data_IF_401644729814
#
_entry.id   IF_401644729814
#
_cell.length_a   1.000
_cell.length_b   1.000
_cell.length_c   1.000
_cell.angle_alpha   90.00
_cell.angle_beta   90.00
_cell.angle_gamma   90.00
#
_symmetry.space_group_name_H-M   'P 1'
#
loop_
_entity.id
_entity.type
_entity.pdbx_description
1 polymer ?
#
# COMPACT_ATOMS: atom_id res chain seq x y z
N UNK A 1 -0.73 -22.44 15.87
CA UNK A 1 -0.48 -22.88 17.02
C UNK A 1 0.21 -23.96 16.99
N UNK A 2 0.83 -24.84 16.80
CA UNK A 2 1.83 -26.41 16.94
C UNK A 2 2.76 -25.88 17.27
N UNK A 3 3.70 -26.65 17.91
CA UNK A 3 4.61 -26.60 19.01
C UNK A 3 5.78 -26.72 18.15
N UNK A 4 5.39 -27.82 16.78
CA UNK A 4 6.41 -28.11 15.83
C UNK A 4 6.78 -27.07 14.55
N UNK A 5 5.68 -26.11 14.62
CA UNK A 5 5.68 -24.91 13.43
C UNK A 5 6.71 -23.68 14.05
N UNK A 6 6.25 -24.04 15.58
CA UNK A 6 6.96 -22.88 16.36
C UNK A 6 8.89 -22.85 16.63
N UNK A 7 8.87 -24.10 16.39
CA UNK A 7 10.93 -24.44 16.70
C UNK A 7 10.71 -24.60 15.42
N UNK A 8 10.30 -24.87 13.75
CA UNK A 8 10.47 -24.61 12.67
C UNK A 8 10.83 -22.99 12.41
N UNK A 9 10.04 -22.44 12.96
CA UNK A 9 10.37 -20.60 12.88
C UNK A 9 11.55 -20.23 13.32
N UNK A 10 11.60 -20.79 14.94
CA UNK A 10 12.39 -20.85 15.71
C UNK A 10 13.82 -21.14 15.29
N UNK A 11 14.31 -22.26 14.99
CA UNK A 11 15.44 -22.87 14.14
C UNK A 11 15.28 -21.99 12.73
N UNK A 12 14.45 -21.83 11.93
CA UNK A 12 14.76 -20.75 10.58
C UNK A 12 15.02 -19.46 10.81
N UNK A 13 15.03 -18.75 12.13
CA UNK A 13 15.51 -17.49 12.29
C UNK A 13 16.76 -17.36 13.39
N UNK A 14 17.14 -18.62 13.68
CA UNK A 14 18.28 -18.47 14.55
C UNK A 14 19.26 -19.10 13.41
N UNK A 15 19.39 -19.66 12.40
CA UNK A 15 19.98 -20.54 11.46
C UNK A 15 20.12 -19.44 10.12
N UNK A 16 18.95 -18.66 10.04
CA UNK A 16 19.49 -17.54 8.63
C UNK A 16 19.85 -16.30 9.14
N UNK A 17 19.09 -15.73 10.76
CA UNK A 17 19.44 -14.24 10.95
C UNK A 17 20.42 -14.15 11.84
N UNK A 18 20.46 -15.24 12.91
CA UNK A 18 21.23 -15.13 14.02
C UNK A 18 19.91 -14.69 15.55
N UNK A 19 20.19 -14.93 16.23
CA UNK A 19 19.55 -14.22 17.79
C UNK A 19 19.76 -12.83 18.07
N UNK A 20 20.53 -12.31 17.79
CA UNK A 20 20.97 -10.87 18.18
C UNK A 20 20.79 -9.78 17.16
N UNK A 21 20.24 -10.32 16.14
CA UNK A 21 20.30 -9.42 14.71
C UNK A 21 19.10 -8.36 14.93
N UNK A 22 18.59 -7.18 14.53
CA UNK A 22 17.56 -6.53 14.27
C UNK A 22 16.97 -6.82 13.16
N UNK A 23 16.45 -7.86 12.95
CA UNK A 23 15.44 -8.39 11.89
C UNK A 23 13.38 -7.60 12.26
N UNK A 24 13.38 -7.58 10.54
CA UNK A 24 11.83 -7.87 10.51
C UNK A 24 11.22 -8.48 9.84
N UNK A 25 10.32 -9.01 10.97
CA UNK A 25 9.63 -10.95 10.44
C UNK A 25 8.16 -10.52 10.65
N UNK A 26 7.35 -11.02 8.84
CA UNK A 26 6.13 -10.65 8.84
C UNK A 26 5.38 -12.60 9.28
N UNK A 27 4.83 -12.62 10.00
CA UNK A 27 3.94 -13.73 10.66
C UNK A 27 3.00 -13.77 10.42
N UNK A 28 2.11 -14.08 9.18
CA UNK A 28 0.88 -14.07 8.82
C UNK A 28 0.49 -15.92 8.30
N UNK A 29 -1.33 -15.81 8.70
CA UNK A 29 -1.23 -17.31 8.20
C UNK A 29 -1.51 -17.09 6.38
N UNK A 30 -1.74 -18.00 5.75
CA UNK A 30 -2.13 -18.38 4.46
C UNK A 30 -3.23 -17.39 3.37
N UNK A 31 -2.89 -16.81 2.65
CA UNK A 31 -4.30 -16.15 1.92
C UNK A 31 -5.00 -16.85 1.73
N UNK A 32 -5.92 -16.89 2.38
CA UNK A 32 -6.93 -17.91 2.85
C UNK A 32 -8.20 -17.03 3.53
N UNK A 33 -9.79 -17.37 2.94
CA UNK A 33 -10.76 -17.26 4.42
C UNK A 33 -11.11 -17.60 5.36
N UNK A 34 -10.17 -18.81 5.78
CA UNK A 34 -10.35 -20.28 6.45
C UNK A 34 -8.87 -20.27 7.62
N UNK A 35 -9.69 -20.08 8.40
CA UNK A 35 -8.48 -20.01 9.79
C UNK A 35 -8.50 -21.70 10.40
N UNK A 36 -7.43 -22.07 11.10
CA UNK A 36 -6.99 -23.68 11.70
C UNK A 36 -8.30 -23.27 12.89
N UNK A 37 -9.21 -24.69 13.20
CA UNK A 37 -10.12 -24.92 14.07
C UNK A 37 -9.77 -26.05 14.82
N UNK A 38 -8.28 -26.83 14.43
CA UNK A 38 -8.08 -27.98 15.53
C UNK A 38 -8.10 -27.59 17.21
N UNK A 39 -8.46 -28.59 18.07
CA UNK A 39 -8.35 -28.18 19.25
C UNK A 39 -7.48 -27.33 19.92
N UNK A 40 -6.62 -27.50 19.57
CA UNK A 40 -5.42 -26.25 20.31
C UNK A 40 -5.89 -24.53 20.05
N UNK A 41 -5.96 -24.47 18.09
CA UNK A 41 -6.33 -23.07 18.19
C UNK A 41 -7.30 -22.78 18.60
N UNK A 42 -8.60 -23.56 18.88
CA UNK A 42 -10.34 -23.39 19.25
C UNK A 42 -10.11 -22.93 20.56
N UNK A 43 -8.64 -23.84 21.09
CA UNK A 43 -8.76 -23.53 23.08
C UNK A 43 -8.12 -22.19 23.17
N UNK A 44 -7.44 -21.61 22.26
CA UNK A 44 -6.74 -20.28 22.39
C UNK A 44 -8.33 -19.07 21.88
N UNK A 45 -9.55 -19.48 21.05
CA UNK A 45 -10.23 -18.36 20.28
C UNK A 45 -10.34 -18.51 19.13
N UNK A 46 -9.88 -19.01 18.59
CA UNK A 46 -9.89 -19.14 17.14
C UNK A 46 -11.32 -20.16 16.49
N UNK A 47 -12.11 -19.17 15.09
CA UNK A 47 -12.76 -19.38 14.51
C UNK A 47 -12.51 -19.73 13.04
N UNK A 48 -13.80 -20.24 12.50
CA UNK A 48 -13.30 -20.81 11.37
C UNK A 48 -12.92 -19.39 10.12
N UNK A 49 -13.36 -18.55 10.38
CA UNK A 49 -12.83 -16.55 9.63
C UNK A 49 -12.07 -16.11 10.92
N UNK A 50 -11.76 -16.69 11.92
CA UNK A 50 -10.60 -15.56 12.85
C UNK A 50 -10.05 -16.35 13.13
N UNK A 51 -8.16 -15.88 12.86
CA UNK A 51 -7.03 -16.70 13.40
C UNK A 51 -6.12 -15.72 14.04
N UNK A 52 -6.88 -14.81 14.64
CA UNK A 52 -6.08 -14.16 15.41
C UNK A 52 -5.12 -13.93 16.68
N UNK A 53 -6.08 -15.03 17.66
CA UNK A 53 -5.88 -15.40 19.14
C UNK A 53 -4.82 -16.28 18.93
N UNK A 54 -4.68 -17.38 18.07
CA UNK A 54 -3.65 -18.37 17.49
C UNK A 54 -2.24 -17.61 17.10
N UNK A 55 -2.42 -17.00 16.10
CA UNK A 55 -1.51 -15.79 15.14
C UNK A 55 -0.62 -14.61 16.20
N UNK A 56 -1.51 -14.30 17.26
CA UNK A 56 -1.05 -13.36 18.54
C UNK A 56 -0.28 -13.71 19.17
N UNK A 57 -1.01 -15.01 19.81
CA UNK A 57 0.16 -15.95 20.59
C UNK A 57 1.44 -16.51 20.56
N UNK A 58 1.35 -17.25 18.73
CA UNK A 58 2.54 -17.40 17.90
C UNK A 58 3.33 -15.83 18.03
N UNK A 59 3.35 -15.19 17.76
CA UNK A 59 3.95 -13.91 17.94
C UNK A 59 4.69 -13.58 19.09
N UNK A 60 3.83 -13.47 20.31
CA UNK A 60 4.24 -13.13 21.62
C UNK A 60 5.48 -14.21 21.72
N UNK A 61 5.31 -15.52 21.28
CA UNK A 61 6.34 -16.31 21.68
C UNK A 61 7.64 -16.18 20.98
N UNK A 62 7.44 -15.69 19.68
CA UNK A 62 8.87 -15.44 19.21
C UNK A 62 9.02 -13.99 19.92
N UNK A 63 8.55 -12.88 20.03
CA UNK A 63 8.55 -11.70 20.59
C UNK A 63 9.62 -11.95 21.79
N UNK A 64 9.56 -12.88 23.00
CA UNK A 64 9.77 -12.72 23.72
C UNK A 64 11.39 -13.84 23.59
N UNK A 65 11.44 -14.63 22.92
CA UNK A 65 12.62 -15.81 22.61
C UNK A 65 13.83 -14.56 21.71
N UNK A 66 13.25 -13.87 21.06
CA UNK A 66 13.98 -12.92 20.02
C UNK A 66 13.61 -11.14 20.59
N UNK A 67 14.19 -10.48 21.66
CA UNK A 67 13.48 -9.43 22.22
C UNK A 67 14.88 -8.15 21.27
N UNK A 68 15.37 -8.50 20.50
CA UNK A 68 15.72 -7.37 19.09
C UNK A 68 15.30 -7.64 18.01
N UNK A 69 14.68 -8.76 17.80
CA UNK A 69 13.85 -8.38 16.11
C UNK A 69 12.31 -8.25 16.55
N UNK A 70 11.66 -7.66 15.22
CA UNK A 70 10.70 -6.76 15.59
C UNK A 70 9.53 -8.04 14.79
N UNK A 71 8.24 -8.56 14.98
CA UNK A 71 7.48 -9.24 14.70
C UNK A 71 5.99 -8.46 14.27
N UNK A 72 5.66 -8.88 13.40
CA UNK A 72 4.81 -8.09 12.53
C UNK A 72 3.65 -9.24 12.13
N UNK A 73 2.12 -8.86 13.01
CA UNK A 73 1.07 -9.57 12.21
C UNK A 73 0.66 -8.83 11.06
N UNK A 74 -0.18 -9.57 10.40
CA UNK A 74 -1.21 -8.56 9.23
C UNK A 74 -2.60 -8.46 10.08
N UNK A 75 -3.16 -7.54 9.74
CA UNK A 75 -4.80 -6.93 10.02
C UNK A 75 -5.35 -7.32 8.38
N UNK A 76 -5.60 -8.74 8.03
CA UNK A 76 -6.28 -9.05 6.71
C UNK A 76 -6.58 -10.79 6.57
N UNK A 77 -8.04 -10.64 6.14
CA UNK A 77 -8.91 -11.98 6.33
C UNK A 77 -8.95 -12.62 7.09
N UNK A 78 -8.11 -13.91 7.66
CA UNK A 78 -8.74 -14.49 9.20
C UNK A 78 -7.42 -13.54 10.36
N UNK A 79 -6.95 -12.94 10.06
CA UNK A 79 -6.01 -11.61 11.06
C UNK A 79 -7.00 -10.11 11.10
N UNK A 80 -7.95 -10.32 10.46
CA UNK A 80 -8.39 -8.84 10.24
C UNK A 80 -8.73 -8.31 12.22
N UNK A 81 -9.03 -9.15 12.41
CA UNK A 81 -9.66 -8.48 14.16
C UNK A 81 -8.36 -8.10 15.19
N UNK A 82 -8.72 -7.03 15.55
CA UNK A 82 -7.71 -6.53 16.61
C UNK A 82 -7.86 -8.00 17.69
N UNK A 83 -6.69 -8.19 18.17
CA UNK A 83 -5.92 -8.99 19.62
C UNK A 83 -6.68 -7.91 20.94
N UNK A 84 -7.02 -9.05 21.66
CA UNK A 84 -7.39 -8.28 23.06
C UNK A 84 -6.45 -7.71 23.93
N UNK A 85 -4.78 -8.92 23.45
CA UNK A 85 -3.78 -8.45 24.03
C UNK A 85 -2.96 -7.02 23.91
N UNK A 86 -2.20 -6.46 24.78
CA UNK A 86 -1.20 -5.92 24.83
C UNK A 86 -0.04 -6.69 23.97
N UNK A 87 0.39 -5.85 22.52
CA UNK A 87 1.27 -5.84 22.22
C UNK A 87 2.60 -5.39 23.10
N UNK A 88 3.55 -6.13 23.14
CA UNK A 88 4.81 -5.63 23.59
C UNK A 88 5.50 -4.72 22.26
N UNK A 89 7.09 -4.05 22.48
CA UNK A 89 7.49 -2.75 21.62
C UNK A 89 7.69 -3.41 20.18
N UNK A 90 7.84 -4.46 20.49
CA UNK A 90 8.91 -5.87 19.09
C UNK A 90 8.05 -6.08 18.86
N UNK A 91 6.42 -5.87 18.92
CA UNK A 91 5.56 -6.47 18.44
C UNK A 91 4.15 -5.38 17.26
N UNK A 92 4.60 -5.49 16.27
CA UNK A 92 3.32 -4.54 15.49
C UNK A 92 2.15 -5.37 14.44
N UNK A 93 1.06 -4.86 13.58
CA UNK A 93 0.39 -4.87 12.85
C UNK A 93 0.73 -4.33 11.71
N UNK A 94 0.60 -4.44 9.90
CA UNK A 94 0.91 -4.28 9.13
C UNK A 94 -1.22 -4.27 8.58
N UNK A 95 -1.38 -3.26 8.37
CA UNK A 95 -3.24 -3.49 8.14
C UNK A 95 -2.87 -3.42 6.71
N UNK A 96 -4.11 -4.33 5.91
CA UNK A 96 -3.90 -4.07 4.43
C UNK A 96 -5.03 -3.39 4.30
N UNK A 97 -4.83 -2.57 2.96
CA UNK A 97 -5.92 -1.45 2.43
C UNK A 97 -6.32 -2.30 1.02
N UNK A 98 -6.63 -3.16 1.56
CA UNK A 98 -7.05 -4.02 -0.38
C UNK A 98 -8.41 -3.50 -0.03
N UNK A 99 -9.36 -3.32 0.42
CA UNK A 99 -10.88 -3.28 0.91
C UNK A 99 -11.05 -1.87 0.96
N UNK A 100 -10.31 -1.22 1.27
CA UNK A 100 -10.24 0.70 1.13
C UNK A 100 -10.18 1.08 0.06
N UNK A 101 -10.92 1.65 -0.70
CA UNK A 101 -11.52 2.75 -2.08
C UNK A 101 -10.35 3.37 -2.34
N UNK A 102 -9.40 2.99 -3.18
CA UNK A 102 -8.75 3.73 -4.20
C UNK A 102 -9.48 4.98 -4.57
N UNK A 103 -9.78 6.08 -3.92
CA UNK A 103 -10.56 7.35 -4.51
C UNK A 103 -10.51 8.30 -3.74
N UNK A 104 -10.63 9.64 -3.78
CA UNK A 104 -10.52 10.34 -2.95
C UNK A 104 -11.07 10.16 -1.75
N UNK A 105 -10.68 10.77 -0.67
CA UNK A 105 -10.71 10.62 0.39
C UNK A 105 -10.89 12.16 1.39
N UNK A 106 -11.65 12.26 2.21
CA UNK A 106 -12.00 13.52 2.81
C UNK A 106 -11.86 13.48 4.24
N UNK A 107 -11.90 12.05 4.74
CA UNK A 107 -11.66 11.36 6.11
C UNK A 107 -13.41 11.67 6.82
N UNK A 108 -14.98 11.96 5.80
CA UNK A 108 -15.80 12.06 6.07
C UNK A 108 -16.72 10.48 5.97
N UNK A 109 -16.44 10.05 4.89
CA UNK A 109 -17.43 9.03 4.38
C UNK A 109 -17.36 7.74 4.88
N UNK A 110 -18.24 7.02 5.35
CA UNK A 110 -18.32 6.02 6.15
C UNK A 110 -17.20 4.97 5.78
N UNK A 111 -16.82 4.78 4.99
CA UNK A 111 -15.63 4.02 4.70
C UNK A 111 -14.35 4.46 5.10
N UNK A 112 -13.61 5.59 4.61
CA UNK A 112 -12.87 6.39 5.17
C UNK A 112 -13.19 6.16 7.04
N UNK A 113 -14.00 6.71 8.01
CA UNK A 113 -14.37 6.59 8.78
C UNK A 113 -13.96 4.88 9.70
N UNK A 114 -14.55 4.12 9.12
CA UNK A 114 -14.61 2.16 9.23
C UNK A 114 -12.97 2.47 9.11
N UNK A 115 -12.21 2.42 8.12
CA UNK A 115 -10.75 2.01 8.14
C UNK A 115 -9.92 2.85 8.71
N UNK A 116 -10.09 4.25 9.13
CA UNK A 116 -9.61 4.78 10.36
C UNK A 116 -10.21 4.63 12.14
N UNK A 117 -11.12 3.60 11.85
CA UNK A 117 -11.76 3.29 13.19
C UNK A 117 -10.79 1.78 13.23
N UNK A 118 -10.61 0.75 12.14
CA UNK A 118 -9.53 -0.08 12.78
C UNK A 118 -8.31 0.54 12.82
N UNK A 119 -7.57 1.28 12.50
CA UNK A 119 -6.33 1.92 12.57
C UNK A 119 -6.73 2.25 14.18
N UNK A 120 -7.28 3.07 14.50
CA UNK A 120 -7.64 3.31 16.44
C UNK A 120 -7.63 2.31 16.92
N UNK A 121 -8.63 1.11 16.59
CA UNK A 121 -8.43 0.40 17.35
C UNK A 121 -7.16 -0.89 17.74
N UNK A 122 -6.50 -1.14 16.81
CA UNK A 122 -5.06 -1.49 16.90
C UNK A 122 -3.88 -0.75 17.32
N UNK A 123 -4.63 0.65 17.59
CA UNK A 123 -3.52 1.75 17.97
C UNK A 123 -3.32 1.46 19.85
N UNK A 124 -4.83 1.17 20.30
CA UNK A 124 -5.00 0.67 21.36
C UNK A 124 -4.28 -0.28 22.18
N UNK A 125 -3.84 -1.50 21.86
CA UNK A 125 -2.74 -2.68 21.59
C UNK A 125 -1.38 -2.77 21.35
N UNK A 126 -1.00 -1.93 20.37
CA UNK A 126 0.36 -1.46 20.08
C UNK A 126 0.69 -0.06 19.12
N UNK A 127 1.74 0.55 18.81
CA UNK A 127 2.23 1.49 18.49
C UNK A 127 2.43 1.36 17.18
N UNK A 128 3.18 0.11 17.22
CA UNK A 128 3.67 -0.63 15.70
C UNK A 128 2.72 -0.20 14.27
N UNK A 129 2.15 0.30 13.64
CA UNK A 129 1.02 -0.13 12.57
C UNK A 129 1.84 0.70 11.84
N UNK A 130 1.97 -0.55 10.42
CA UNK A 130 2.84 -0.44 9.72
C UNK A 130 1.07 -0.18 8.35
N UNK A 131 0.95 0.06 7.31
CA UNK A 131 -0.02 -0.04 6.05
C UNK A 131 0.49 -0.96 4.84
N UNK A 132 -0.07 -1.88 4.51
CA UNK A 132 -0.08 -2.73 2.97
C UNK A 132 -1.08 -1.79 2.08
N UNK A 133 -0.73 -0.89 1.51
CA UNK A 133 -1.80 0.15 0.69
C UNK A 133 -1.25 -0.52 -0.99
N UNK A 134 -2.30 0.03 -1.97
CA UNK A 134 -1.94 -0.18 -3.52
C UNK A 134 -1.80 1.21 -4.39
N UNK A 135 -0.74 0.76 -5.17
CA UNK A 135 -0.61 1.92 -5.97
C UNK A 135 -0.94 2.10 -7.63
N UNK A 136 -1.36 1.09 -8.07
CA UNK A 136 -1.33 0.19 -9.29
C UNK A 136 -2.76 -0.17 -9.89
N UNK A 137 -2.88 -0.64 -10.75
CA UNK A 137 -3.95 -1.61 -11.27
C UNK A 137 -2.93 -2.53 -11.94
N UNK A 138 -2.92 -3.85 -11.51
CA UNK A 138 -2.68 -5.43 -11.67
C UNK A 138 -2.85 -5.98 -13.08
N UNK A 139 -3.80 -5.34 -13.68
CA UNK A 139 -4.77 -6.04 -15.00
C UNK A 139 -3.50 -5.53 -15.78
N UNK A 140 -3.32 -3.89 -15.90
CA UNK A 140 -3.04 -3.22 -17.11
C UNK A 140 -1.84 -1.87 -16.85
N UNK A 141 -0.59 -2.31 -16.53
CA UNK A 141 0.58 -1.72 -15.81
C UNK A 141 0.81 -0.03 -16.98
N UNK A 142 0.34 -0.49 -18.08
CA UNK A 142 0.82 0.57 -19.27
C UNK A 142 -0.22 1.93 -19.54
N UNK A 143 -1.92 1.40 -18.71
CA UNK A 143 -2.36 2.11 -18.69
C UNK A 143 -2.08 3.25 -17.52
N UNK A 144 -2.29 4.76 -17.95
CA UNK A 144 -2.13 5.53 -16.85
C UNK A 144 -2.97 5.59 -15.66
N UNK A 145 -2.31 5.02 -14.45
CA UNK A 145 -2.84 5.18 -12.89
C UNK A 145 -2.87 6.23 -12.27
N UNK A 146 -3.81 7.28 -11.87
CA UNK A 146 -3.61 9.11 -11.54
C UNK A 146 -3.79 8.65 -9.81
N UNK A 147 -2.46 8.14 -9.24
CA UNK A 147 -2.93 7.50 -7.87
C UNK A 147 -2.38 8.77 -6.81
N UNK A 148 -1.57 9.75 -7.46
CA UNK A 148 -1.04 10.45 -6.89
C UNK A 148 -1.41 11.42 -5.74
N UNK A 149 -2.78 11.81 -6.11
CA UNK A 149 -3.15 12.92 -5.20
C UNK A 149 -3.99 12.12 -4.32
N UNK A 150 -4.67 10.84 -4.54
CA UNK A 150 -5.34 9.47 -3.66
C UNK A 150 -4.07 9.25 -2.55
N UNK A 151 -3.22 9.06 -3.34
CA UNK A 151 -1.73 8.29 -1.76
C UNK A 151 -1.54 9.47 -1.34
N UNK A 152 -1.33 10.36 -1.71
CA UNK A 152 -1.43 11.65 -0.43
C UNK A 152 -2.42 12.10 0.68
N UNK A 153 -3.69 11.93 0.15
CA UNK A 153 -4.91 12.10 0.98
C UNK A 153 -5.12 10.90 1.99
N UNK A 154 -4.53 9.68 1.51
CA UNK A 154 -4.57 8.27 2.31
C UNK A 154 -3.51 8.41 2.91
N UNK A 155 -2.14 8.63 2.61
CA UNK A 155 -0.93 8.92 3.86
C UNK A 155 -0.95 10.07 4.81
N UNK A 156 -2.16 10.85 4.66
CA UNK A 156 -2.33 12.02 5.44
C UNK A 156 -3.04 11.63 6.78
N UNK A 157 -4.46 10.73 6.46
CA UNK A 157 -4.81 9.73 7.08
C UNK A 157 -4.26 8.60 7.92
N UNK A 158 -3.61 8.20 6.91
CA UNK A 158 -2.82 7.12 7.76
C UNK A 158 -2.20 7.30 8.91
N UNK A 159 -1.06 9.19 8.42
CA UNK A 159 -0.56 9.50 9.50
C UNK A 159 -1.22 10.25 10.91
N UNK A 160 -2.22 10.81 10.68
CA UNK A 160 -3.28 10.63 11.70
C UNK A 160 -3.65 9.98 12.55
N UNK A 161 -3.65 8.59 12.04
CA UNK A 161 -4.67 7.98 12.88
C UNK A 161 -3.57 6.51 13.12
N UNK A 162 -1.95 6.96 13.70
CA UNK A 162 -0.62 6.91 13.88
C UNK A 162 -0.49 5.19 13.41
N UNK A 163 -0.10 5.40 11.79
CA UNK A 163 0.34 4.94 11.26
C UNK A 163 1.85 5.02 10.99
N UNK A 164 2.99 4.16 11.53
CA UNK A 164 4.36 4.52 11.58
C UNK A 164 5.15 4.25 10.38
N UNK A 165 4.53 3.48 9.24
CA UNK A 165 5.26 2.93 8.06
C UNK A 165 4.30 2.40 7.09
N UNK A 166 4.66 2.55 6.00
CA UNK A 166 3.47 1.71 4.77
C UNK A 166 4.74 0.74 3.56
N UNK A 167 3.77 -0.06 3.13
CA UNK A 167 4.65 -0.40 2.06
C UNK A 167 3.52 -0.35 0.83
N UNK A 168 4.10 0.63 -0.06
CA UNK A 168 3.18 0.72 -1.47
C UNK A 168 3.24 -0.74 -2.10
N UNK A 169 2.38 -1.75 -2.80
CA UNK A 169 2.22 -2.43 -3.31
C UNK A 169 2.00 -1.80 -5.41
N UNK A 170 2.57 -1.74 -5.93
CA UNK A 170 2.84 -1.27 -6.96
C UNK A 170 3.20 -1.93 -8.35
N UNK A 171 3.84 -1.13 -9.32
CA UNK A 171 4.27 -2.18 -10.20
C UNK A 171 5.04 -3.39 -10.15
N UNK A 172 5.01 -4.92 -10.82
CA UNK A 172 5.32 -5.75 -10.57
C UNK A 172 6.51 -6.09 -11.79
N UNK A 173 7.29 -5.08 -12.41
CA UNK A 173 8.54 -5.06 -13.16
C UNK A 173 9.11 -4.06 -14.21
N UNK A 174 8.98 -2.96 -13.52
CA UNK A 174 9.89 -2.09 -13.81
C UNK A 174 8.95 -1.20 -14.78
N UNK A 175 8.27 -1.63 -15.59
CA UNK A 175 7.58 -1.42 -16.49
C UNK A 175 5.82 -1.03 -16.29
N UNK A 176 5.54 -0.09 -15.36
CA UNK A 176 4.40 1.02 -15.57
C UNK A 176 4.53 2.21 -15.60
N UNK A 177 3.15 2.96 -16.35
CA UNK A 177 3.07 4.01 -17.01
C UNK A 177 3.59 5.30 -16.01
N UNK A 178 4.32 6.58 -16.28
CA UNK A 178 4.55 7.48 -15.58
C UNK A 178 5.42 6.43 -14.04
N UNK A 179 6.34 5.22 -14.24
CA UNK A 179 6.74 4.98 -12.88
C UNK A 179 7.95 5.60 -12.22
N UNK A 180 8.83 6.04 -12.96
CA UNK A 180 10.09 6.79 -12.58
C UNK A 180 9.05 8.30 -11.31
N UNK A 181 8.17 9.25 -12.29
CA UNK A 181 8.04 10.05 -11.91
C UNK A 181 6.89 9.64 -10.80
N UNK A 182 6.15 8.72 -10.75
CA UNK A 182 5.21 8.38 -9.49
C UNK A 182 6.34 8.14 -8.47
N UNK A 183 7.08 7.18 -8.90
CA UNK A 183 8.28 7.19 -7.91
C UNK A 183 8.59 8.18 -7.40
N UNK A 184 9.67 9.12 -7.78
CA UNK A 184 9.46 10.61 -7.19
C UNK A 184 8.58 10.89 -6.14
N UNK A 185 7.48 11.37 -6.82
CA UNK A 185 6.63 11.86 -5.90
C UNK A 185 6.25 11.25 -4.69
N UNK A 186 6.30 10.15 -4.91
CA UNK A 186 5.58 8.65 -3.40
C UNK A 186 6.71 9.07 -2.71
N UNK A 187 8.01 9.20 -3.20
CA UNK A 187 9.03 9.21 -2.41
C UNK A 187 9.17 10.16 -1.30
N UNK A 188 9.01 11.37 -2.16
CA UNK A 188 8.72 12.45 -1.15
C UNK A 188 7.65 12.51 -0.70
N UNK A 189 6.44 12.41 -0.58
CA UNK A 189 5.61 12.38 0.11
C UNK A 189 5.25 11.30 1.03
N UNK A 190 6.52 10.28 0.94
CA UNK A 190 6.85 9.32 2.32
C UNK A 190 7.19 9.95 3.40
N UNK A 191 8.24 11.16 3.06
CA UNK A 191 9.13 11.75 4.00
C UNK A 191 7.86 13.15 4.67
N UNK A 192 7.20 13.64 3.62
CA UNK A 192 6.34 14.61 4.23
C UNK A 192 5.28 14.24 3.01
N UNK A 193 3.93 13.91 3.51
CA UNK A 193 2.59 13.90 2.72
C UNK A 193 1.92 15.20 2.55
N UNK A 194 2.37 16.35 3.26
CA UNK A 194 1.87 17.87 3.36
C UNK A 194 2.01 18.65 2.04
N UNK A 195 3.69 17.75 1.20
CA UNK A 195 4.12 18.37 -0.42
C UNK A 195 3.38 18.84 -1.07
N UNK A 196 3.30 19.50 -1.66
CA UNK A 196 2.04 20.23 -3.47
C UNK A 196 2.48 18.99 -4.10
N UNK A 197 1.55 18.01 -4.64
CA UNK A 197 1.43 16.90 -5.33
C UNK A 197 2.04 17.52 -6.35
N UNK A 198 0.66 18.72 -6.83
CA UNK A 198 1.37 18.97 -8.62
C UNK A 198 2.52 19.72 -9.00
N UNK A 199 3.36 20.36 -7.95
CA UNK A 199 4.32 20.90 -7.87
C UNK A 199 6.15 19.83 -7.97
N UNK A 200 5.80 18.87 -6.81
CA UNK A 200 6.50 17.57 -7.38
C UNK A 200 6.10 17.30 -8.83
N UNK A 201 5.42 16.86 -9.08
CA UNK A 201 5.07 16.47 -10.78
C UNK A 201 5.83 17.57 -11.98
N UNK A 202 5.59 18.86 -11.52
CA UNK A 202 6.04 19.81 -12.31
C UNK A 202 7.48 20.17 -12.34
N UNK A 203 7.94 19.54 -10.77
CA UNK A 203 9.72 19.68 -10.86
C UNK A 203 10.09 18.49 -11.88
N UNK A 204 9.52 17.04 -11.50
CA UNK A 204 9.87 15.99 -11.94
C UNK A 204 10.08 16.13 -13.34
N UNK A 205 9.03 16.71 -14.04
CA UNK A 205 8.83 16.89 -15.93
C UNK A 205 10.01 18.24 -16.65
N UNK A 206 10.00 19.12 -15.24
CA UNK A 206 11.44 20.08 -15.50
C UNK A 206 12.69 19.72 -15.38
N UNK A 207 13.12 18.76 -14.70
CA UNK A 207 14.45 18.33 -14.83
C UNK A 207 14.41 16.41 -15.86
N UNK A 208 13.47 16.36 -16.24
CA UNK A 208 13.93 14.88 -16.83
C UNK A 208 13.48 14.86 -18.51
N UNK A 209 12.18 15.83 -18.30
CA UNK A 209 11.66 16.35 -19.36
C UNK A 209 11.74 17.48 -20.18
N UNK A 210 12.45 18.49 -20.20
CA UNK A 210 12.77 20.21 -20.11
C UNK A 210 12.29 20.19 -21.72
N UNK A 211 12.06 19.57 -22.64
CA UNK A 211 11.60 19.94 -24.08
C UNK A 211 10.07 19.76 -23.85
N UNK A 212 9.82 18.67 -22.96
CA UNK A 212 7.83 18.00 -23.60
C UNK A 212 7.27 18.16 -22.41
N UNK A 213 7.86 18.93 -21.29
CA UNK A 213 7.24 19.19 -19.99
C UNK A 213 6.27 19.91 -19.34
N UNK A 214 5.65 20.69 -20.72
CA UNK A 214 4.62 21.48 -20.35
C UNK A 214 3.42 20.18 -21.10
N UNK A 215 3.52 19.28 -21.69
CA UNK A 215 2.67 18.64 -22.70
C UNK A 215 2.18 17.37 -21.82
N UNK A 216 3.52 16.53 -21.06
CA UNK A 216 3.57 15.48 -19.74
C UNK A 216 2.96 16.39 -18.79
N UNK A 217 2.89 17.33 -18.25
CA UNK A 217 2.27 18.34 -16.66
C UNK A 217 1.11 18.40 -16.84
N UNK A 218 0.69 18.62 -17.92
CA UNK A 218 -0.47 19.35 -18.14
C UNK A 218 -1.42 18.09 -18.07
N UNK A 219 -0.72 16.90 -19.40
CA UNK A 219 -1.93 15.48 -19.46
C UNK A 219 -1.83 14.81 -18.41
N UNK A 220 -0.97 14.70 -17.33
CA UNK A 220 -0.75 13.60 -16.07
C UNK A 220 -1.46 14.67 -15.21
N UNK A 221 -1.94 15.71 -14.71
CA UNK A 221 -2.36 16.51 -13.82
C UNK A 221 -3.79 16.87 -14.28
N UNK A 222 -4.07 16.37 -14.93
CA UNK A 222 -5.34 16.59 -15.90
C UNK A 222 -6.03 14.89 -15.96
N UNK A 223 -5.35 14.22 -15.62
CA UNK A 223 -5.51 12.46 -15.07
C UNK A 223 -5.86 12.77 -13.84
N UNK A 224 -4.77 12.93 -12.96
CA UNK A 224 -5.22 13.00 -11.06
C UNK A 224 -6.39 13.98 -10.88
N UNK A 225 -6.90 15.23 -11.68
CA UNK A 225 -7.84 16.51 -11.44
C UNK A 225 -8.97 15.31 -12.07
N UNK A 226 -9.33 13.88 -12.78
CA UNK A 226 -10.11 13.47 -13.01
C UNK A 226 -10.41 12.33 -12.31
N UNK A 227 -9.45 11.97 -11.67
CA UNK A 227 -9.57 10.48 -10.59
C UNK A 227 -10.04 11.55 -9.22
N UNK A 228 -9.76 13.12 -8.72
CA UNK A 228 -10.75 13.48 -8.07
C UNK A 228 -12.34 13.40 -7.94
N UNK A 229 -12.68 12.90 -9.31
CA UNK A 229 -14.25 12.77 -9.23
C UNK A 229 -14.97 12.44 -8.25
N UNK A 230 -13.99 11.11 -7.51
CA UNK A 230 -14.75 10.38 -6.19
C UNK A 230 -15.01 8.65 -6.37
N UNK A 231 -14.85 8.77 -8.14
CA UNK A 231 -15.13 7.38 -8.57
C UNK A 231 -13.80 6.75 -8.05
N UNK A 232 -14.22 5.12 -7.53
CA UNK A 232 -13.14 4.19 -7.71
C UNK A 232 -12.11 4.00 -8.69
N UNK A 233 -10.86 4.02 -8.59
CA UNK A 233 -9.62 3.19 -8.84
C UNK A 233 -9.82 1.99 -8.67
N UNK A 234 -9.70 0.95 -10.01
CA UNK A 234 -9.83 -0.69 -9.96
C UNK A 234 -8.50 -1.16 -9.49
N UNK A 235 -8.50 -2.03 -8.79
CA UNK A 235 -6.92 -2.37 -8.79
C UNK A 235 -7.08 -3.44 -9.97
N UNK A 236 -7.91 -4.00 -10.42
CA UNK A 236 -8.01 -4.83 -11.62
C UNK A 236 -8.79 -4.72 -12.67
N UNK A 237 -8.84 -3.51 -12.94
CA UNK A 237 -9.40 -3.09 -14.06
C UNK A 237 -8.55 -2.58 -15.58
N UNK A 238 -9.09 -2.90 -16.01
CA UNK A 238 -9.08 -2.59 -17.91
C UNK A 238 -9.09 -1.65 -18.47
N UNK A 239 -8.59 -1.04 -19.33
CA UNK A 239 -8.52 -0.38 -20.11
C UNK A 239 -9.92 0.51 -20.16
N UNK A 240 -10.55 -0.28 -20.79
CA UNK A 240 -12.63 0.45 -21.16
C UNK A 240 -12.93 0.27 -19.25
N UNK A 241 -12.45 0.17 -18.35
CA UNK A 241 -13.17 0.91 -16.90
C UNK A 241 -12.25 1.86 -16.69
N UNK A 242 -10.88 2.07 -16.77
CA UNK A 242 -9.97 3.15 -16.99
C UNK A 242 -10.80 4.39 -18.44
N UNK A 243 -11.15 4.50 -19.14
CA UNK A 243 -11.77 5.12 -20.32
C UNK A 243 -13.43 5.61 -19.25
N UNK A 244 -13.70 4.89 -18.49
CA UNK A 244 -15.15 5.35 -17.79
C UNK A 244 -14.59 6.01 -16.80
N UNK A 245 -13.86 6.18 -16.61
CA UNK A 245 -13.51 6.78 -15.00
C UNK A 245 -12.55 8.30 -15.20
N UNK A 246 -11.28 7.80 -15.86
CA UNK A 246 -10.20 9.10 -15.93
C UNK A 246 -9.66 9.56 -17.04
N UNK A 247 -9.76 8.19 -18.05
CA UNK A 247 -8.72 8.27 -18.91
C UNK A 247 -10.00 8.52 -20.39
N UNK A 248 -9.56 9.74 -20.69
CA UNK A 248 -10.72 10.10 -21.95
C UNK A 248 -10.06 9.74 -23.74
N UNK A 249 -10.46 9.27 -24.15
CA UNK A 249 -9.11 8.66 -25.63
C UNK A 249 -8.98 10.12 -26.30
N UNK A 250 -9.86 10.27 -26.29
CA UNK A 250 -9.83 12.05 -27.20
C UNK A 250 -8.67 13.11 -26.68
N UNK A 251 -8.36 12.84 -25.71
CA UNK A 251 -7.47 13.71 -24.96
C UNK A 251 -6.06 12.91 -24.74
N UNK A 252 -6.15 11.76 -25.00
CA UNK A 252 -4.91 10.91 -24.86
C UNK A 252 -4.56 10.99 -26.51
N UNK A 253 -5.33 10.93 -27.14
CA UNK A 253 -5.08 10.99 -28.90
C UNK A 253 -4.25 12.57 -29.35
N UNK A 254 -4.97 13.54 -28.80
CA UNK A 254 -4.32 15.04 -28.64
C UNK A 254 -3.65 14.99 -27.58
N UNK A 255 -2.87 14.81 -27.03
CA UNK A 255 -1.58 14.55 -26.02
C UNK A 255 -0.50 13.64 -27.10
N UNK A 256 -0.83 12.00 -27.59
CA UNK A 256 0.00 11.84 -28.48
C UNK A 256 0.45 12.79 -29.85
N UNK A 257 -0.29 13.49 -30.13
CA UNK A 257 -0.11 13.96 -31.89
C UNK A 257 0.46 14.95 -31.13
N UNK A 258 0.12 15.94 -30.41
CA UNK A 258 0.99 17.01 -29.95
C UNK A 258 2.51 16.39 -29.71
N UNK A 259 2.48 15.51 -29.07
CA UNK A 259 3.99 14.93 -28.04
C UNK A 259 4.84 14.45 -29.97
N UNK A 260 4.18 13.84 -30.89
CA UNK A 260 4.66 13.13 -32.16
C UNK A 260 5.13 14.04 -32.86
N UNK A 261 4.07 15.36 -32.92
CA UNK A 261 4.29 16.18 -33.92
C UNK A 261 5.72 17.16 -33.46
N UNK A 262 5.68 17.51 -32.15
CA UNK A 262 6.89 18.02 -31.54
C UNK A 262 8.33 17.22 -31.62
N UNK A 263 8.27 15.92 -31.40
CA UNK A 263 9.79 15.18 -31.68
C UNK A 263 10.04 14.90 -33.01
N UNK A 264 9.32 15.22 -34.07
CA UNK A 264 9.60 14.82 -35.74
C UNK A 264 10.12 16.27 -36.00
N UNK A 265 9.92 17.31 -35.57
CA UNK A 265 10.23 18.54 -35.58
C UNK A 265 11.60 19.17 -34.78
N UNK A 266 11.96 18.18 -34.33
CA UNK A 266 13.08 18.00 -32.92
C UNK A 266 14.24 17.75 -33.45
N UNK A 267 14.28 16.34 -33.77
CA UNK A 267 15.34 15.42 -34.16
C UNK A 267 15.83 15.82 -36.15
N UNK A 268 17.31 15.90 -35.59
CA UNK A 268 17.73 16.34 -36.78
C UNK A 268 17.48 15.08 -37.70
N UNK A 269 17.38 15.71 -38.87
CA UNK A 269 17.27 15.00 -39.86
C UNK A 269 18.59 13.86 -40.21
N UNK A 270 18.84 12.91 -39.83
CA UNK A 270 20.08 12.15 -39.95
C UNK A 270 20.08 11.56 -41.51
#
# INVERSE_FOLDING_TARGET
>A
SSEDMYRQIESYIVDNFGEKGNFRFVIAPDDTPYACTCATCTALGNTEKNATPAVTELILRLSQRFPKHTFFTTSYLTTQQVTDKQLPPNVGVIVSAIDYPLRRTDGKDEQDKKFAEQLDNWKKVTNNIYIWDYINNFDDYLTPFPILKIAQQRLQLFKQHGASGIFFNGSGYSYSSFDEMRTFVLSALLINPELPVDELIKSYFNQEYPVSKKWLYDYYTELENNAQSGKRLGLYAGIRESEKGFLYPEKFIKFYDETVSYTHLTLPTI
#
